data_IF_578115058525
#
_entry.id   IF_578115058525
#
_cell.length_a   1.000
_cell.length_b   1.000
_cell.length_c   1.000
_cell.angle_alpha   90.00
_cell.angle_beta   90.00
_cell.angle_gamma   90.00
#
_symmetry.space_group_name_H-M   'P 1'
#
loop_
_entity.id
_entity.type
_entity.pdbx_description
1 polymer ?
#
# COMPACT_ATOMS: atom_id res chain seq x y z
N UNK A 1 12.70 -2.82 -23.39
CA UNK A 1 11.71 -2.82 -22.22
C UNK A 1 12.01 -1.31 -21.15
N UNK A 2 12.73 -1.03 -20.72
CA UNK A 2 12.49 0.29 -19.89
C UNK A 2 12.26 1.13 -20.31
N UNK A 3 12.34 1.48 -21.98
CA UNK A 3 11.94 2.57 -22.54
C UNK A 3 10.10 2.43 -22.58
N UNK A 4 9.62 1.51 -22.94
CA UNK A 4 8.20 1.42 -22.82
C UNK A 4 7.78 1.11 -21.53
N UNK A 5 8.43 0.52 -20.55
CA UNK A 5 8.02 1.02 -18.92
C UNK A 5 8.40 2.46 -18.67
N UNK A 6 8.90 3.61 -18.94
CA UNK A 6 9.20 4.90 -19.07
C UNK A 6 8.42 5.87 -19.63
N UNK A 7 7.54 5.33 -20.46
CA UNK A 7 6.91 5.67 -21.32
C UNK A 7 5.27 5.42 -20.86
N UNK A 8 5.18 4.35 -20.83
CA UNK A 8 3.93 4.49 -19.74
C UNK A 8 3.82 4.92 -18.30
N UNK A 9 4.37 5.00 -17.66
CA UNK A 9 4.66 5.83 -15.90
C UNK A 9 5.04 7.30 -16.49
N UNK A 10 5.46 7.86 -17.50
CA UNK A 10 5.24 9.02 -18.43
C UNK A 10 3.68 9.52 -18.33
N UNK A 11 3.20 8.76 -18.99
CA UNK A 11 1.65 8.87 -19.46
C UNK A 11 0.19 8.48 -18.47
N UNK A 12 0.93 7.30 -17.69
CA UNK A 12 -0.20 7.18 -16.61
C UNK A 12 0.42 6.72 -15.58
N UNK A 13 -0.16 6.87 -14.01
CA UNK A 13 0.71 6.46 -13.09
C UNK A 13 0.46 4.63 -12.68
N UNK A 14 1.36 4.30 -13.75
CA UNK A 14 1.62 2.76 -13.69
C UNK A 14 2.79 2.16 -12.54
N UNK A 15 2.33 1.19 -12.22
CA UNK A 15 3.21 0.83 -10.87
C UNK A 15 3.52 -0.93 -11.16
N UNK A 16 4.49 -1.45 -11.27
CA UNK A 16 4.81 -3.03 -11.34
C UNK A 16 4.61 -3.23 -10.14
N UNK A 17 4.44 -5.03 -10.07
CA UNK A 17 4.55 -5.98 -9.36
C UNK A 17 5.18 -6.93 -10.39
N UNK A 18 6.27 -7.45 -10.36
CA UNK A 18 7.07 -8.12 -11.19
C UNK A 18 7.42 -9.56 -10.23
N UNK A 19 6.54 -10.53 -10.65
CA UNK A 19 7.01 -11.89 -9.80
C UNK A 19 8.48 -12.28 -10.46
N UNK A 20 9.61 -12.57 -10.05
CA UNK A 20 10.76 -13.21 -10.56
C UNK A 20 11.42 -14.49 -10.36
N UNK A 21 11.58 -15.01 -11.26
CA UNK A 21 12.73 -16.34 -10.93
C UNK A 21 14.26 -15.82 -11.10
N UNK A 22 14.79 -14.29 -11.49
CA UNK A 22 16.16 -14.33 -11.86
C UNK A 22 16.72 -14.58 -11.01
N UNK A 23 17.82 -15.20 -11.16
CA UNK A 23 18.85 -15.62 -10.69
C UNK A 23 20.32 -14.95 -10.68
N UNK A 24 20.16 -14.38 -11.76
CA UNK A 24 21.57 -13.91 -12.43
C UNK A 24 21.14 -12.40 -11.66
N UNK A 25 22.67 -11.73 -11.32
CA UNK A 25 23.29 -10.11 -11.14
C UNK A 25 22.77 -9.33 -12.30
N UNK A 26 22.80 -9.58 -13.42
CA UNK A 26 22.49 -8.90 -14.61
C UNK A 26 20.82 -8.95 -14.68
N UNK A 27 20.20 -9.95 -14.18
CA UNK A 27 18.88 -9.80 -14.24
C UNK A 27 17.98 -8.79 -12.78
N UNK A 28 18.70 -9.07 -12.30
CA UNK A 28 18.27 -8.55 -10.91
C UNK A 28 18.43 -7.22 -11.04
N UNK A 29 19.44 -6.73 -11.43
CA UNK A 29 19.48 -5.24 -11.64
C UNK A 29 18.53 -4.93 -12.98
N UNK A 30 18.30 -5.16 -13.73
CA UNK A 30 17.53 -5.00 -14.75
C UNK A 30 15.63 -4.80 -13.84
N UNK A 31 15.86 -5.94 -13.48
CA UNK A 31 14.15 -6.09 -12.82
C UNK A 31 13.87 -4.56 -11.76
N UNK A 32 15.33 -3.98 -10.82
CA UNK A 32 15.44 -3.33 -10.06
C UNK A 32 15.31 -1.99 -10.58
N UNK A 33 16.22 -1.98 -12.24
CA UNK A 33 16.07 -0.41 -12.95
C UNK A 33 14.47 -0.81 -13.62
N UNK A 34 13.58 -1.62 -13.34
CA UNK A 34 12.04 -1.56 -14.65
C UNK A 34 11.57 -1.13 -12.78
N UNK A 35 11.66 -1.32 -11.67
CA UNK A 35 10.65 -1.52 -10.72
C UNK A 35 11.08 0.40 -10.26
N UNK A 36 12.36 0.63 -10.47
CA UNK A 36 13.04 1.87 -10.00
C UNK A 36 12.43 3.50 -11.05
N UNK A 37 11.13 3.27 -11.66
CA UNK A 37 10.69 3.79 -12.92
C UNK A 37 9.61 4.54 -11.74
N UNK A 38 8.68 3.74 -10.97
CA UNK A 38 8.22 4.07 -9.97
C UNK A 38 8.26 3.57 -8.58
N UNK A 39 7.88 4.79 -8.08
CA UNK A 39 8.36 3.94 -6.44
C UNK A 39 7.75 3.32 -5.56
N UNK A 40 6.14 2.94 -6.24
CA UNK A 40 5.40 2.01 -5.91
C UNK A 40 5.50 0.74 -6.79
N UNK A 41 6.06 0.36 -7.78
CA UNK A 41 6.42 -0.94 -7.97
C UNK A 41 7.52 -1.72 -7.19
N UNK A 42 7.39 -2.79 -7.30
CA UNK A 42 8.36 -3.90 -6.74
C UNK A 42 8.85 -4.76 -7.76
N UNK A 43 9.90 -5.95 -6.79
CA UNK A 43 10.12 -7.35 -7.56
C UNK A 43 9.91 -8.28 -6.13
N UNK A 44 8.83 -9.30 -6.83
CA UNK A 44 8.60 -10.72 -5.53
C UNK A 44 9.38 -11.90 -6.44
N UNK A 45 10.34 -11.79 -5.67
CA UNK A 45 11.10 -13.49 -5.79
C UNK A 45 9.82 -14.66 -5.63
N UNK A 46 10.12 -15.23 -6.90
CA UNK A 46 8.83 -16.35 -7.17
C UNK A 46 8.55 -17.47 -6.01
N UNK A 47 10.23 -18.19 -5.74
CA UNK A 47 10.60 -18.75 -4.26
C UNK A 47 10.11 -18.17 -2.84
N UNK A 48 9.87 -16.68 -2.82
CA UNK A 48 9.04 -16.50 -1.35
C UNK A 48 7.70 -16.30 -1.98
N UNK A 49 6.92 -16.12 -3.33
CA UNK A 49 5.67 -16.49 -3.52
C UNK A 49 5.23 -17.88 -2.64
N UNK A 50 6.16 -18.96 -3.24
CA UNK A 50 5.73 -20.38 -2.76
C UNK A 50 5.53 -20.66 -1.42
N UNK A 51 6.82 -20.31 -0.74
CA UNK A 51 6.77 -20.22 0.37
C UNK A 51 5.64 -19.48 1.39
N UNK A 52 4.45 -18.48 0.67
CA UNK A 52 3.35 -17.76 1.58
C UNK A 52 2.52 -17.82 0.51
N UNK A 53 1.55 -18.89 0.33
CA UNK A 53 0.76 -19.21 -0.12
C UNK A 53 -0.42 -18.20 0.05
N UNK A 54 -0.72 -17.57 1.00
CA UNK A 54 -1.81 -16.52 1.30
C UNK A 54 -1.46 -15.19 0.98
N UNK A 55 -0.17 -14.90 0.41
CA UNK A 55 0.46 -13.56 -0.57
C UNK A 55 0.32 -13.89 -2.04
N UNK A 56 0.30 -15.17 -2.26
CA UNK A 56 0.12 -15.33 -3.88
C UNK A 56 -1.45 -14.92 -3.82
N UNK A 57 -2.60 -15.60 -3.17
CA UNK A 57 -3.72 -14.84 -3.76
C UNK A 57 -3.95 -13.25 -3.62
N UNK A 58 -3.14 -12.76 -2.69
CA UNK A 58 -3.20 -11.35 -2.31
C UNK A 58 -2.26 -10.56 -3.62
N UNK A 59 -1.61 -11.37 -4.05
CA UNK A 59 -1.35 -10.88 -5.53
C UNK A 59 -1.60 -11.26 -6.91
N UNK A 60 -2.58 -12.19 -6.98
CA UNK A 60 -3.42 -12.34 -7.91
C UNK A 60 -4.72 -11.23 -7.55
N UNK A 61 -5.05 -11.15 -6.84
CA UNK A 61 -5.95 -9.80 -6.70
C UNK A 61 -5.93 -8.22 -7.36
N UNK A 62 -4.41 -8.08 -6.73
CA UNK A 62 -3.80 -6.80 -7.11
C UNK A 62 -3.61 -6.76 -8.64
N UNK A 63 -3.70 -8.02 -9.47
CA UNK A 63 -3.10 -7.50 -10.79
C UNK A 63 -4.51 -7.76 -11.39
N UNK A 64 -5.65 -7.76 -11.16
CA UNK A 64 -7.06 -7.84 -11.63
C UNK A 64 -7.49 -6.41 -11.07
N UNK A 65 -6.76 -5.63 -9.89
CA UNK A 65 -7.46 -4.29 -9.78
C UNK A 65 -6.71 -3.51 -10.66
N UNK A 66 -5.54 -3.82 -11.02
CA UNK A 66 -4.73 -2.79 -11.88
C UNK A 66 -5.00 -2.82 -13.44
N UNK A 67 -6.46 -3.58 -14.10
CA UNK A 67 -6.87 -3.02 -15.00
C UNK A 67 -7.38 -1.71 -15.00
N UNK A 68 -7.25 -0.70 -13.98
CA UNK A 68 -7.94 0.80 -14.06
C UNK A 68 -6.46 1.26 -14.19
N UNK A 69 -6.22 1.76 -16.05
CA UNK A 69 -5.61 2.23 -16.42
C UNK A 69 -5.98 3.86 -15.86
N UNK A 70 -5.25 4.51 -15.01
CA UNK A 70 -6.48 6.16 -14.60
C UNK A 70 -5.18 7.06 -15.74
N UNK A 71 -5.63 7.03 -16.78
CA UNK A 71 -5.08 8.94 -17.48
C UNK A 71 -4.20 9.54 -16.51
N UNK A 72 -3.13 9.61 -16.31
CA UNK A 72 -2.77 10.67 -15.76
C UNK A 72 -3.06 12.17 -16.15
N UNK A 73 -4.20 12.87 -15.57
CA UNK A 73 -4.57 13.57 -15.44
C UNK A 73 -3.76 14.36 -14.77
N UNK A 74 -3.24 15.52 -14.78
CA UNK A 74 -2.65 16.42 -13.43
C UNK A 74 -3.70 16.55 -12.70
N UNK A 75 -4.36 16.02 -12.30
CA UNK A 75 -5.57 16.56 -10.91
C UNK A 75 -4.53 16.55 -9.59
N UNK A 76 -4.32 18.24 -9.72
CA UNK A 76 -3.90 18.49 -8.53
C UNK A 76 -5.18 18.02 -7.29
N UNK A 77 -4.75 17.02 -6.69
CA UNK A 77 -5.29 16.51 -5.72
C UNK A 77 -5.24 18.25 -4.60
N UNK A 78 -6.21 18.99 -4.55
CA UNK A 78 -6.40 19.84 -3.74
C UNK A 78 -6.66 19.34 -2.34
N UNK A 79 -5.95 19.41 -1.41
CA UNK A 79 -5.94 19.11 -0.39
C UNK A 79 -6.27 18.44 0.54
N UNK A 80 -6.27 16.95 0.66
CA UNK A 80 -6.33 15.75 1.77
C UNK A 80 -4.95 15.15 1.67
N UNK A 81 -3.94 15.72 2.38
CA UNK A 81 -2.53 15.09 2.30
C UNK A 81 -3.20 14.25 3.78
N UNK A 82 -3.22 13.06 3.03
CA UNK A 82 -3.49 11.53 4.02
C UNK A 82 -1.97 10.91 4.74
N UNK A 83 -2.46 11.80 5.86
CA UNK A 83 -1.29 11.60 7.12
C UNK A 83 -1.29 9.80 6.71
N UNK A 84 0.36 9.55 7.45
CA UNK A 84 -0.17 7.76 7.58
C UNK A 84 -1.09 7.44 9.15
N UNK A 85 -1.72 6.36 9.18
CA UNK A 85 -2.31 6.17 10.53
C UNK A 85 -1.41 5.09 10.92
N UNK A 86 -0.57 5.73 12.41
CA UNK A 86 -0.04 4.67 12.90
C UNK A 86 -0.31 3.75 14.02
N UNK A 87 0.86 3.27 14.52
CA UNK A 87 -0.36 2.06 15.46
C UNK A 87 0.78 1.67 16.85
N UNK A 88 0.37 1.40 17.84
CA UNK A 88 1.18 0.82 18.90
C UNK A 88 1.86 -0.42 19.03
N UNK A 89 2.53 -0.81 19.58
CA UNK A 89 3.00 -1.80 19.30
C UNK A 89 2.03 -3.18 19.89
N UNK A 90 2.24 -4.33 19.07
CA UNK A 90 1.26 -5.18 18.77
C UNK A 90 -0.57 -5.05 18.82
N UNK A 91 -0.51 -3.66 18.45
CA UNK A 91 -1.82 -3.14 18.52
C UNK A 91 -2.39 -2.55 17.13
N UNK A 92 -3.87 -4.09 16.93
CA UNK A 92 -4.69 -3.26 15.57
C UNK A 92 -5.28 -2.05 15.38
N UNK A 93 -5.43 -1.22 17.16
CA UNK A 93 -6.61 -0.13 17.45
C UNK A 93 -5.72 0.73 16.50
N UNK A 94 -6.92 1.92 16.13
CA UNK A 94 -6.56 2.91 15.48
C UNK A 94 -6.55 3.69 16.87
N UNK A 95 -5.22 4.54 17.05
CA UNK A 95 -5.20 5.40 18.21
C UNK A 95 -5.73 6.65 18.42
N UNK A 96 -6.27 6.82 19.36
CA UNK A 96 -7.25 8.54 19.45
C UNK A 96 -6.86 9.95 18.47
N UNK A 97 -5.61 9.89 18.80
CA UNK A 97 -5.38 11.00 17.94
C UNK A 97 -4.93 10.71 16.46
N UNK A 98 -5.63 9.55 15.54
CA UNK A 98 -6.20 9.40 14.41
C UNK A 98 -6.99 9.65 13.96
N UNK A 99 -8.18 9.40 14.84
CA UNK A 99 -9.52 9.43 14.71
C UNK A 99 -9.88 10.96 13.84
N UNK A 100 -9.67 12.24 14.57
CA UNK A 100 -9.70 13.49 13.58
C UNK A 100 -9.25 13.33 12.29
N UNK A 101 -7.78 12.59 11.67
CA UNK A 101 -7.55 12.34 10.31
C UNK A 101 -8.11 11.34 9.57
N UNK A 102 -9.15 10.31 10.25
CA UNK A 102 -9.59 9.64 9.37
C UNK A 102 -10.93 10.08 9.24
N UNK A 103 -11.96 11.13 9.81
CA UNK A 103 -12.48 11.62 10.13
C UNK A 103 -12.96 12.79 8.70
N UNK A 104 -11.59 13.08 8.77
CA UNK A 104 -11.54 13.91 7.32
C UNK A 104 -11.56 13.41 6.10
N UNK A 105 -10.68 12.19 6.25
CA UNK A 105 -10.44 11.13 5.24
C UNK A 105 -12.09 10.64 4.79
N UNK A 106 -13.19 10.37 5.79
CA UNK A 106 -14.40 9.60 5.79
C UNK A 106 -15.14 10.82 4.94
N UNK A 107 -15.00 12.24 5.68
CA UNK A 107 -15.69 13.14 4.61
C UNK A 107 -15.42 13.83 3.65
N UNK A 108 -14.36 13.49 3.83
CA UNK A 108 -13.57 13.60 1.44
C UNK A 108 -13.84 12.49 0.66
N UNK A 109 -14.00 11.41 1.22
CA UNK A 109 -14.63 10.35 0.00
C UNK A 109 -16.03 10.72 0.15
N UNK A 110 -17.01 11.01 1.23
CA UNK A 110 -18.36 11.00 1.22
C UNK A 110 -18.88 12.07 0.40
N UNK A 111 -17.91 12.83 0.19
CA UNK A 111 -18.10 14.56 -0.74
C UNK A 111 -17.81 14.12 -2.04
N UNK A 112 -16.61 12.97 -2.20
CA UNK A 112 -16.32 12.67 -3.65
C UNK A 112 -16.73 11.17 -3.72
N UNK A 113 -17.76 11.00 -4.32
CA UNK A 113 -17.85 9.57 -4.56
C UNK A 113 -17.97 9.07 -5.58
N UNK A 114 -16.68 9.39 -6.10
CA UNK A 114 -15.84 8.41 -7.82
C UNK A 114 -14.71 7.93 -6.98
N UNK A 115 -13.97 8.85 -5.99
CA UNK A 115 -12.81 8.61 -5.26
C UNK A 115 -12.68 6.84 -4.51
N UNK A 116 -11.75 6.77 -4.77
CA UNK A 116 -11.25 5.30 -4.03
C UNK A 116 -10.20 5.42 -3.42
N UNK A 117 -9.61 4.76 -2.12
CA UNK A 117 -8.70 4.68 -1.26
C UNK A 117 -8.36 3.52 -1.04
N UNK A 118 -7.37 3.70 -1.08
CA UNK A 118 -5.64 2.24 -1.15
C UNK A 118 -5.35 2.64 0.45
N UNK A 119 -5.54 1.37 0.95
CA UNK A 119 -4.77 1.11 2.59
C UNK A 119 -3.93 -0.05 2.69
N UNK A 120 -2.91 0.80 3.00
CA UNK A 120 -1.24 -0.19 2.45
C UNK A 120 -1.16 -0.89 4.55
N UNK A 121 -1.11 -1.58 5.05
CA UNK A 121 -0.57 -2.31 6.59
C UNK A 121 0.88 -2.16 6.49
N UNK A 122 1.82 -1.81 7.36
CA UNK A 122 2.96 -2.53 7.19
C UNK A 122 2.97 -2.17 9.49
N UNK A 123 3.84 -3.31 9.55
CA UNK A 123 5.03 -3.59 10.79
C UNK A 123 6.26 -2.69 11.10
N UNK A 124 6.55 -2.75 12.00
CA UNK A 124 7.78 -2.24 12.33
C UNK A 124 8.89 -4.25 12.36
N UNK A 125 10.09 -4.27 12.42
CA UNK A 125 10.89 -5.26 12.52
C UNK A 125 11.04 -6.53 13.46
N UNK A 126 10.06 -5.98 14.60
CA UNK A 126 10.22 -7.05 15.82
C UNK A 126 9.04 -8.16 15.41
N UNK A 127 9.84 -9.22 16.25
CA UNK A 127 8.80 -10.54 15.82
C UNK A 127 8.66 -11.33 14.84
N UNK A 128 7.79 -12.23 14.39
CA UNK A 128 7.84 -13.11 13.40
C UNK A 128 7.89 -12.84 12.47
N UNK A 129 7.84 -13.11 10.97
CA UNK A 129 7.28 -12.08 9.80
C UNK A 129 6.17 -12.83 9.41
N UNK A 130 4.93 -13.86 9.71
CA UNK A 130 3.86 -14.40 9.39
C UNK A 130 3.19 -13.56 10.58
N UNK A 131 3.28 -13.55 11.79
CA UNK A 131 3.00 -12.94 12.47
C UNK A 131 2.62 -11.01 11.95
N UNK A 132 3.81 -11.03 11.43
CA UNK A 132 4.01 -9.41 11.40
C UNK A 132 2.71 -8.83 10.24
N UNK A 133 2.56 -10.17 9.09
CA UNK A 133 1.70 -10.36 7.91
C UNK A 133 0.51 -10.17 8.22
N UNK A 134 -0.37 -10.52 9.37
CA UNK A 134 -1.39 -10.57 9.73
C UNK A 134 -1.69 -9.39 10.62
N UNK A 135 -0.90 -9.21 11.45
CA UNK A 135 -0.81 -7.51 12.22
C UNK A 135 -1.06 -6.36 11.40
N UNK A 136 -0.50 -6.49 10.08
CA UNK A 136 -0.27 -5.22 8.84
C UNK A 136 -1.71 -5.45 8.42
N UNK A 137 -2.09 -6.74 8.09
CA UNK A 137 -3.99 -6.62 7.66
C UNK A 137 -4.87 -6.37 8.66
N UNK A 138 -4.43 -6.71 10.12
CA UNK A 138 -5.61 -6.51 10.85
C UNK A 138 -5.76 -5.01 10.80
N UNK A 139 -4.23 -3.97 11.06
CA UNK A 139 -4.55 -2.66 11.18
C UNK A 139 -5.32 -2.13 9.98
N UNK A 140 -4.92 -2.39 8.41
CA UNK A 140 -5.45 -2.07 7.35
C UNK A 140 -7.04 -2.31 7.36
N UNK A 141 -7.41 -3.98 7.46
CA UNK A 141 -9.12 -3.67 8.06
C UNK A 141 -9.40 -2.57 9.29
N UNK A 142 -8.50 -2.47 10.43
CA UNK A 142 -9.67 -1.78 11.20
C UNK A 142 -9.77 0.08 10.72
N UNK A 143 -8.74 0.47 9.46
CA UNK A 143 -8.91 1.54 9.15
C UNK A 143 -9.94 1.41 7.94
N UNK A 144 -10.29 0.26 7.20
CA UNK A 144 -11.56 -0.15 6.20
C UNK A 144 -12.46 0.06 6.94
N UNK A 145 -12.35 -0.76 8.07
CA UNK A 145 -14.09 -1.21 9.16
C UNK A 145 -14.27 0.23 9.46
N UNK A 146 -13.66 1.49 9.66
CA UNK A 146 -13.99 2.68 10.88
C UNK A 146 -14.63 3.85 9.65
N UNK A 147 -14.01 3.67 8.57
CA UNK A 147 -14.50 3.95 7.03
C UNK A 147 -15.58 3.58 7.02
N UNK A 148 -16.44 2.11 6.84
CA UNK A 148 -17.33 1.63 6.05
C UNK A 148 -18.59 2.06 7.62
N UNK A 149 -17.87 2.15 8.37
CA UNK A 149 -18.91 1.76 9.79
C UNK A 149 -19.15 3.38 10.25
N UNK A 150 -18.42 4.85 10.01
CA UNK A 150 -19.00 6.11 10.27
C UNK A 150 -18.79 6.57 9.69
N UNK A 151 -18.47 6.75 7.92
CA UNK A 151 -18.86 6.70 6.86
C UNK A 151 -19.58 6.53 5.25
N UNK A 152 -20.11 5.58 6.15
CA UNK A 152 -21.03 4.24 5.03
C UNK A 152 -19.91 4.64 3.89
N UNK A 153 -18.90 4.10 3.69
CA UNK A 153 -18.05 4.22 2.83
C UNK A 153 -18.27 3.01 1.77
N UNK A 154 -18.71 2.52 0.73
CA UNK A 154 -18.84 1.20 -0.13
C UNK A 154 -17.52 0.59 0.08
N UNK A 155 -17.96 -1.32 0.97
CA UNK A 155 -16.07 -1.63 0.63
C UNK A 155 -15.74 -1.47 -1.15
N UNK A 156 -16.39 -1.82 -1.95
CA UNK A 156 -16.00 -1.59 -3.27
C UNK A 156 -14.64 -0.32 -3.15
N UNK A 157 -15.04 0.45 -3.09
CA UNK A 157 -13.98 1.86 -2.74
C UNK A 157 -12.98 1.32 -2.13
N UNK A 158 -12.96 0.86 -1.49
CA UNK A 158 -11.34 0.55 -0.28
C UNK A 158 -10.49 -0.79 -0.85
N UNK A 159 -9.47 -0.76 -1.54
CA UNK A 159 -8.74 -1.65 -1.58
C UNK A 159 -7.31 -1.78 -0.08
N UNK A 160 -7.50 -3.19 0.21
CA UNK A 160 -6.82 -3.16 1.29
C UNK A 160 -5.88 -3.83 0.85
N UNK A 161 -4.41 -3.45 0.97
CA UNK A 161 -3.30 -4.39 0.99
C UNK A 161 -2.34 -4.34 2.37
N UNK A 162 -1.37 -5.24 2.41
CA UNK A 162 -0.82 -5.55 3.77
C UNK A 162 0.65 -5.84 3.51
N UNK A 163 1.91 -6.08 4.22
CA UNK A 163 3.53 -5.76 4.10
C UNK A 163 4.06 -6.46 4.90
N UNK A 164 3.39 -6.48 6.03
CA UNK A 164 4.56 -6.59 7.38
C UNK A 164 5.00 -6.04 7.57
N UNK A 165 6.35 -6.24 7.38
CA UNK A 165 7.75 -5.47 7.75
C UNK A 165 8.55 -5.12 6.77
N UNK A 166 7.74 -5.63 5.65
CA UNK A 166 8.64 -4.98 3.90
C UNK A 166 8.43 -3.55 3.95
N UNK A 167 9.37 -3.27 3.01
CA UNK A 167 10.00 -1.44 3.34
C UNK A 167 9.31 -0.26 4.47
N UNK A 168 10.38 -0.37 5.42
CA UNK A 168 10.46 0.40 6.34
C UNK A 168 10.85 1.79 6.06
N UNK A 169 10.33 2.46 6.50
CA UNK A 169 10.03 4.21 6.28
C UNK A 169 11.14 4.75 6.90
N UNK A 170 11.61 4.15 8.40
CA UNK A 170 12.48 4.90 8.93
C UNK A 170 13.13 3.45 10.21
N UNK A 171 14.39 3.83 10.51
CA UNK A 171 15.24 2.75 11.05
C UNK A 171 14.78 2.13 12.30
N UNK A 172 14.88 0.72 12.00
CA UNK A 172 13.83 -0.44 12.97
C UNK A 172 14.99 -0.52 14.05
N UNK A 173 16.35 -0.19 14.31
CA UNK A 173 16.83 -0.08 15.10
C UNK A 173 16.45 0.43 16.54
N UNK A 174 15.76 1.37 16.11
CA UNK A 174 15.54 2.90 17.01
C UNK A 174 14.05 2.55 17.89
N UNK A 175 13.46 2.71 18.64
CA UNK A 175 11.99 2.85 19.32
C UNK A 175 11.48 3.97 18.33
N UNK A 176 11.83 5.15 17.67
CA UNK A 176 10.88 6.26 17.29
C UNK A 176 10.93 5.50 15.62
N UNK A 177 11.79 5.22 15.04
CA UNK A 177 11.66 4.38 13.84
C UNK A 177 11.18 3.58 13.52
N UNK A 178 11.32 2.59 14.70
CA UNK A 178 9.91 1.65 14.61
C UNK A 178 8.30 1.82 14.52
N UNK A 179 8.21 3.08 15.69
CA UNK A 179 7.29 3.79 15.64
C UNK A 179 6.75 4.59 14.80
N UNK A 180 7.94 4.99 13.52
CA UNK A 180 7.06 5.09 12.41
C UNK A 180 6.75 4.03 11.37
N UNK A 181 7.42 2.70 11.90
CA UNK A 181 6.96 1.89 10.45
C UNK A 181 6.06 1.30 10.59
N UNK A 182 5.16 1.25 11.87
CA UNK A 182 4.27 0.44 12.73
C UNK A 182 2.76 1.70 11.99
N UNK A 183 2.59 1.50 10.57
CA UNK A 183 1.86 2.27 10.02
C UNK A 183 0.90 1.84 9.30
N UNK A 184 -0.42 2.52 8.46
CA UNK A 184 -1.02 2.10 7.58
C UNK A 184 -0.85 3.79 6.81
N UNK A 185 -0.59 3.35 5.52
CA UNK A 185 -0.66 4.45 4.30
C UNK A 185 -2.13 4.44 3.69
N UNK A 186 -2.00 5.59 3.18
CA UNK A 186 -3.59 6.30 2.94
C UNK A 186 -3.25 6.71 1.73
N UNK A 187 -3.83 6.25 0.80
CA UNK A 187 -3.53 7.14 -1.07
C UNK A 187 -5.61 7.42 -1.29
N UNK A 188 -5.58 7.96 -1.34
CA UNK A 188 -7.03 8.33 -2.56
C UNK A 188 -6.54 8.33 -4.18
N UNK A 189 -7.33 7.63 -4.80
CA UNK A 189 -7.05 7.36 -6.27
C UNK A 189 -8.59 7.77 -6.70
N UNK A 190 -8.81 7.57 -8.23
CA UNK A 190 -10.33 8.07 -8.72
C UNK A 190 -10.59 9.75 -8.60
N UNK A 191 -9.88 10.36 -8.38
CA UNK A 191 -10.35 11.98 -8.54
C UNK A 191 -10.46 12.28 -9.82
N UNK A 192 -11.52 12.58 -10.91
CA UNK A 192 -11.33 12.78 -11.95
C UNK A 192 -13.22 13.65 -11.71
#
# INVERSE_FOLDING_TARGET
PLEVVQALSDKYDVFFYIVSTADTDTNVQMLRSLVGVNPRSRVIPFEWLLGHPYRTAGALFTVKSIAFVAEKTETVVTGVTVQNVTFDIDEPNIRPDDHERLKKLGQFLEDNPKADVLLEGFTDATGAEDYNLHLSRRRAFRVAQYLMDNFAIPRERIVIQWYGMINPIADNSTPEGRAQNRRVEVEVVGLN
#
